data_IF_244986773224
#
_entry.id   IF_244986773224
#
_cell.length_a   1.000
_cell.length_b   1.000
_cell.length_c   1.000
_cell.angle_alpha   90.00
_cell.angle_beta   90.00
_cell.angle_gamma   90.00
#
_symmetry.space_group_name_H-M   'P 1'
#
loop_
_entity.id
_entity.type
_entity.pdbx_description
1 polymer ?
#
# COMPACT_ATOMS: atom_id res chain seq x y z
N UNK A 1 -35.92 3.11 -27.32
CA UNK A 1 -35.62 2.97 -26.32
C UNK A 1 -34.89 2.47 -25.69
N UNK A 2 -33.36 3.40 -25.37
CA UNK A 2 -32.31 2.46 -24.86
C UNK A 2 -31.81 3.56 -23.46
N UNK A 3 -31.83 2.45 -22.62
CA UNK A 3 -31.64 2.57 -21.31
C UNK A 3 -30.42 2.93 -20.82
N UNK A 4 -29.83 3.90 -21.04
CA UNK A 4 -28.18 4.35 -20.77
C UNK A 4 -28.02 4.40 -19.39
N UNK A 5 -27.20 3.42 -18.93
CA UNK A 5 -26.77 2.89 -17.43
C UNK A 5 -25.60 3.85 -17.02
N UNK A 6 -25.94 5.00 -16.50
CA UNK A 6 -25.30 5.92 -15.57
C UNK A 6 -24.04 4.73 -14.88
N UNK A 7 -22.66 4.35 -15.03
CA UNK A 7 -21.71 3.99 -14.44
C UNK A 7 -21.46 4.86 -13.20
N UNK A 8 -22.02 4.62 -11.96
CA UNK A 8 -21.84 5.61 -11.09
C UNK A 8 -20.26 5.41 -10.76
N UNK A 9 -19.49 6.62 -11.00
CA UNK A 9 -18.39 7.04 -11.13
C UNK A 9 -18.20 7.05 -9.50
N UNK A 10 -17.22 6.28 -8.75
CA UNK A 10 -16.69 6.40 -7.18
C UNK A 10 -15.80 6.78 -7.45
N UNK A 11 -15.40 8.17 -7.28
CA UNK A 11 -15.02 9.76 -6.38
C UNK A 11 -14.04 8.96 -5.65
N UNK A 12 -12.79 8.36 -5.73
CA UNK A 12 -11.79 8.28 -4.55
C UNK A 12 -11.23 8.88 -4.04
N UNK A 13 -10.88 9.88 -2.86
CA UNK A 13 -10.33 10.91 -2.62
C UNK A 13 -9.09 10.65 -3.07
N UNK A 14 -8.41 11.43 -3.43
CA UNK A 14 -6.78 11.91 -4.03
C UNK A 14 -5.55 11.99 -2.80
N UNK A 15 -6.29 12.45 -1.54
CA UNK A 15 -5.72 12.88 -0.32
C UNK A 15 -5.37 11.55 0.17
N UNK A 16 -4.13 10.85 -0.07
CA UNK A 16 -3.24 9.75 0.98
C UNK A 16 -3.17 10.18 1.94
N UNK A 17 -3.13 9.11 3.26
CA UNK A 17 -2.46 9.44 4.22
C UNK A 17 -1.09 10.41 4.84
N UNK A 18 -1.25 11.10 5.51
CA UNK A 18 0.07 11.98 6.10
C UNK A 18 1.18 11.15 6.11
N UNK A 19 2.11 11.69 6.20
CA UNK A 19 3.56 11.03 5.98
C UNK A 19 4.12 10.21 6.99
N UNK A 20 3.67 10.29 7.97
CA UNK A 20 4.30 9.73 9.23
C UNK A 20 3.29 8.72 10.04
N UNK A 21 2.32 8.04 9.36
CA UNK A 21 1.01 7.35 9.87
C UNK A 21 1.58 5.66 10.07
N UNK A 22 1.32 4.98 11.33
CA UNK A 22 1.70 3.75 10.97
C UNK A 22 0.31 2.91 10.31
N UNK A 23 1.10 1.68 10.03
CA UNK A 23 0.32 0.88 9.06
C UNK A 23 -1.10 0.54 9.76
N UNK A 24 -1.02 0.22 11.63
CA UNK A 24 -1.84 0.44 11.92
C UNK A 24 -3.19 1.39 12.45
N UNK A 25 -2.44 2.47 12.65
CA UNK A 25 -3.10 4.16 12.14
C UNK A 25 -3.83 4.15 10.76
N UNK A 26 -3.70 3.30 9.91
CA UNK A 26 -4.54 3.50 8.54
C UNK A 26 -5.45 2.33 9.16
N UNK A 27 -5.32 1.22 9.65
CA UNK A 27 -6.76 0.17 10.16
C UNK A 27 -8.12 1.32 10.98
N UNK A 28 -7.67 1.91 11.48
CA UNK A 28 -8.65 3.18 12.33
C UNK A 28 -9.16 3.87 11.52
N UNK A 29 -8.61 4.36 10.48
CA UNK A 29 -9.04 5.34 9.45
C UNK A 29 -9.58 4.28 8.16
N UNK A 30 -11.02 4.58 8.51
CA UNK A 30 -12.08 3.60 7.35
C UNK A 30 -11.92 3.81 5.99
N UNK A 31 -11.38 5.04 6.02
CA UNK A 31 -10.97 5.81 4.37
C UNK A 31 -10.06 4.82 3.45
N UNK A 32 -8.93 4.33 3.98
CA UNK A 32 -7.68 3.82 3.73
C UNK A 32 -7.41 1.73 3.11
N UNK A 33 -8.58 1.19 3.45
CA UNK A 33 -8.48 -0.48 3.59
C UNK A 33 -7.73 -0.83 2.20
N UNK A 34 -7.70 0.22 1.02
CA UNK A 34 -7.27 -0.33 -0.11
C UNK A 34 -5.78 0.11 -0.17
N UNK A 35 -5.37 0.56 0.33
CA UNK A 35 -4.08 1.14 0.71
C UNK A 35 -3.25 0.09 1.93
N UNK A 36 -3.78 -0.16 2.69
CA UNK A 36 -3.54 -1.69 3.68
C UNK A 36 -3.32 -2.62 2.94
N UNK A 37 -4.57 -3.13 1.94
CA UNK A 37 -4.05 -4.31 1.04
C UNK A 37 -2.41 -4.18 0.57
N UNK A 38 -2.73 -3.02 -0.03
CA UNK A 38 -1.28 -3.05 -0.90
C UNK A 38 0.26 -3.15 0.00
N UNK A 39 0.03 -2.30 0.82
CA UNK A 39 0.90 -2.36 1.82
C UNK A 39 1.39 -4.17 2.43
N UNK A 40 0.15 -5.05 2.74
CA UNK A 40 0.33 -6.01 3.07
C UNK A 40 0.94 -6.87 1.54
N UNK A 41 0.43 -6.88 0.56
CA UNK A 41 0.64 -7.66 -0.40
C UNK A 41 1.78 -7.42 -1.11
N UNK A 42 2.59 -5.81 -0.71
CA UNK A 42 4.05 -5.65 -1.25
C UNK A 42 5.05 -6.12 -0.16
N UNK A 43 4.73 -6.27 1.12
CA UNK A 43 5.20 -6.76 2.09
C UNK A 43 5.72 -8.34 1.98
N UNK A 44 4.77 -9.10 1.65
CA UNK A 44 4.57 -10.30 1.64
C UNK A 44 5.48 -10.68 0.39
N UNK A 45 5.40 -9.82 -0.31
CA UNK A 45 6.30 -10.28 -1.63
C UNK A 45 7.81 -10.12 -1.17
N UNK A 46 7.99 -9.08 -0.55
CA UNK A 46 9.35 -9.08 0.16
C UNK A 46 9.46 -10.09 0.73
N UNK A 47 9.08 -10.86 1.73
CA UNK A 47 9.29 -11.80 2.58
C UNK A 47 9.43 -13.16 2.06
N UNK A 48 8.68 -13.08 0.87
CA UNK A 48 9.27 -13.88 -0.20
C UNK A 48 10.17 -13.82 -1.33
N UNK A 49 10.79 -13.03 -1.32
CA UNK A 49 12.11 -12.79 -1.65
C UNK A 49 13.20 -13.34 -0.73
N UNK A 50 13.11 -13.68 0.33
CA UNK A 50 13.82 -13.61 1.41
C UNK A 50 14.14 -12.15 2.13
N UNK A 51 13.33 -11.18 2.67
CA UNK A 51 13.30 -9.96 3.36
C UNK A 51 13.30 -10.92 5.05
N UNK A 52 14.30 -10.26 5.96
CA UNK A 52 14.03 -10.62 6.84
C UNK A 52 12.36 -10.26 7.74
N UNK A 53 11.91 -11.29 8.38
CA UNK A 53 10.89 -10.72 9.29
C UNK A 53 10.98 -9.77 10.26
N UNK A 54 10.00 -8.50 10.83
CA UNK A 54 10.17 -7.73 11.55
C UNK A 54 9.66 -8.03 13.06
N UNK A 55 8.83 -9.36 12.52
CA UNK A 55 8.48 -10.58 14.13
C UNK A 55 8.90 -11.47 14.45
N UNK A 56 8.87 -11.98 15.02
CA UNK A 56 9.14 -13.77 15.81
C UNK A 56 8.52 -14.30 14.87
N UNK A 57 9.49 -15.34 13.90
CA UNK A 57 8.79 -16.63 13.39
C UNK A 57 8.16 -17.44 13.99
N UNK A 58 7.12 -17.80 13.88
CA UNK A 58 5.81 -18.74 14.30
C UNK A 58 5.81 -19.66 13.44
N UNK A 59 6.15 -20.91 13.88
CA UNK A 59 5.60 -22.12 12.94
C UNK A 59 4.21 -22.43 12.26
N UNK A 60 3.93 -22.74 11.20
CA UNK A 60 2.93 -22.91 10.59
C UNK A 60 2.06 -21.53 9.99
N UNK A 61 2.71 -20.21 10.00
CA UNK A 61 2.12 -19.63 9.55
C UNK A 61 2.90 -19.13 8.41
N UNK A 62 1.83 -18.84 7.28
CA UNK A 62 2.25 -18.17 5.73
C UNK A 62 2.81 -16.85 5.78
N UNK A 63 3.54 -16.46 4.47
CA UNK A 63 3.85 -15.78 4.24
C UNK A 63 3.50 -14.12 4.40
N UNK A 64 2.08 -14.23 4.44
CA UNK A 64 0.82 -13.33 4.09
C UNK A 64 0.65 -12.98 5.73
N UNK A 65 -0.04 -14.33 6.53
CA UNK A 65 0.15 -14.17 7.76
C UNK A 65 0.82 -13.11 8.59
N UNK A 66 2.67 -13.61 8.58
CA UNK A 66 3.31 -12.77 8.67
C UNK A 66 3.42 -11.23 8.59
N UNK A 67 3.15 -10.46 7.28
CA UNK A 67 3.14 -10.01 7.06
C UNK A 67 1.94 -9.03 7.37
N UNK A 68 0.56 -9.58 7.81
CA UNK A 68 -0.04 -8.99 8.61
C UNK A 68 -0.15 -8.80 9.72
N UNK A 69 1.15 -9.52 10.52
CA UNK A 69 0.74 -9.52 11.87
C UNK A 69 2.54 -8.46 11.86
N UNK A 70 2.69 -7.90 10.93
CA UNK A 70 4.46 -6.67 10.78
C UNK A 70 3.19 -5.52 10.95
N UNK A 71 2.16 -5.26 10.29
CA UNK A 71 1.51 -4.42 9.99
C UNK A 71 0.46 -3.54 11.31
N UNK A 72 0.33 -5.06 11.97
CA UNK A 72 -0.80 -4.99 13.43
C UNK A 72 0.28 -4.74 14.35
N UNK A 73 1.35 -5.35 14.59
CA UNK A 73 2.16 -5.03 15.48
C UNK A 73 3.05 -3.19 15.67
N UNK A 74 2.58 -2.23 14.36
CA UNK A 74 3.31 -1.35 14.26
C UNK A 74 4.99 -1.18 13.88
N UNK A 75 5.47 -2.40 13.10
CA UNK A 75 6.50 -2.70 12.90
C UNK A 75 7.00 -2.32 11.51
N UNK A 76 5.99 -1.92 10.75
CA UNK A 76 6.19 -0.98 9.13
C UNK A 76 5.96 0.47 9.53
N UNK A 77 6.81 1.29 9.00
CA UNK A 77 6.70 2.44 8.36
C UNK A 77 6.31 2.73 7.27
N UNK A 78 5.37 3.58 7.10
CA UNK A 78 5.16 3.86 5.66
C UNK A 78 5.57 5.28 4.80
N UNK A 79 6.83 5.21 4.57
CA UNK A 79 6.85 6.33 3.40
C UNK A 79 6.56 6.82 2.51
N UNK A 80 6.08 7.92 2.18
CA UNK A 80 5.45 8.20 0.92
C UNK A 80 6.74 8.35 -0.36
N UNK A 81 6.40 7.62 -1.22
CA UNK A 81 7.49 8.25 -2.43
C UNK A 81 7.23 9.58 -2.48
N UNK A 82 8.27 10.51 -2.21
CA UNK A 82 7.92 11.23 -3.10
C UNK A 82 8.13 11.61 -4.30
N UNK A 83 7.12 11.75 -5.33
CA UNK A 83 7.18 11.23 -6.77
C UNK A 83 8.33 11.77 -7.36
N UNK A 84 9.75 11.35 -7.95
CA UNK A 84 10.42 12.15 -9.16
C UNK A 84 9.56 12.68 -10.04
N UNK A 85 10.07 14.16 -9.93
CA UNK A 85 9.07 15.31 -10.66
C UNK A 85 9.47 15.33 -12.14
N UNK A 86 9.29 14.22 -13.11
CA UNK A 86 10.31 14.29 -14.04
C UNK A 86 8.79 14.33 -15.41
N UNK A 87 8.67 15.64 -15.52
CA UNK A 87 7.01 16.10 -16.49
C UNK A 87 7.04 16.11 -17.92
N UNK A 88 8.61 16.24 -18.34
CA UNK A 88 9.22 15.45 -19.77
C UNK A 88 10.29 15.61 -19.56
N UNK A 89 10.84 14.49 -20.55
CA UNK A 89 12.86 14.50 -20.70
C UNK A 89 12.92 14.88 -22.22
N UNK A 90 13.58 15.97 -22.79
CA UNK A 90 14.12 16.25 -23.40
C UNK A 90 15.06 15.56 -24.30
N UNK A 91 15.17 15.23 -25.33
CA UNK A 91 16.16 14.61 -26.26
C UNK A 91 16.24 15.29 -27.20
N UNK A 92 17.84 15.66 -27.70
CA UNK A 92 18.24 16.34 -28.93
C UNK A 92 17.86 15.96 -29.79
N UNK A 93 17.89 16.65 -31.07
CA UNK A 93 17.06 16.35 -32.91
C UNK A 93 18.49 16.78 -33.32
N UNK A 94 19.49 15.47 -33.90
CA UNK A 94 20.05 15.40 -34.90
C UNK A 94 19.35 15.38 -36.26
#
# INVERSE_FOLDING_TARGET
>A
MAANSRQKKHLVETTGPDVTQSAHELLNVRQQKYLMVNVIARRARELNKGAKALVEPREGRTITETAMEEVLSDKLLLQRKQKKTTLVSLINNE
#
